data_IF_456952101664
#
_entry.id   IF_456952101664
#
_cell.length_a   1.000
_cell.length_b   1.000
_cell.length_c   1.000
_cell.angle_alpha   90.00
_cell.angle_beta   90.00
_cell.angle_gamma   90.00
#
_symmetry.space_group_name_H-M   'P 1'
#
loop_
_entity.id
_entity.type
_entity.pdbx_description
1 polymer ?
#
# COMPACT_ATOMS: atom_id res chain seq x y z
N UNK A 1 -3.28 20.04 18.12
CA UNK A 1 -2.71 19.06 17.12
C UNK A 1 -3.54 17.78 17.64
N UNK A 2 -4.32 16.86 16.74
CA UNK A 2 -5.03 15.47 17.01
C UNK A 2 -3.85 14.92 17.03
N UNK A 3 -3.67 14.09 18.59
CA UNK A 3 -2.99 12.79 18.65
C UNK A 3 -3.79 11.77 17.71
N UNK A 4 -2.79 10.65 17.28
CA UNK A 4 -2.76 9.74 16.88
C UNK A 4 -3.90 8.86 17.76
N UNK A 5 -4.69 8.53 18.25
CA UNK A 5 -5.85 7.39 18.73
C UNK A 5 -4.33 6.02 19.22
N UNK A 6 -5.21 5.57 20.76
CA UNK A 6 -4.33 5.03 21.70
C UNK A 6 -4.32 3.47 21.04
N UNK A 7 -5.51 3.20 20.45
CA UNK A 7 -6.86 2.41 20.41
C UNK A 7 -6.21 1.78 19.09
N UNK A 8 -4.98 2.25 18.09
CA UNK A 8 -5.32 1.65 16.61
C UNK A 8 -5.31 0.23 16.42
N UNK A 9 -5.66 -0.26 15.45
CA UNK A 9 -5.84 -1.82 14.97
C UNK A 9 -6.14 -1.51 13.43
N UNK A 10 -5.06 -2.57 13.06
CA UNK A 10 -5.64 -2.76 11.94
C UNK A 10 -5.70 -3.67 11.13
N UNK A 11 -6.27 -4.21 10.37
CA UNK A 11 -7.06 -5.40 9.70
C UNK A 11 -6.91 -5.07 7.95
N UNK A 12 -6.97 -6.35 7.39
CA UNK A 12 -7.09 -6.58 5.98
C UNK A 12 -8.23 -6.23 5.26
N UNK A 13 -8.83 -6.01 4.59
CA UNK A 13 -9.79 -5.70 3.39
C UNK A 13 -9.97 -6.93 2.80
N UNK A 14 -11.31 -7.84 3.65
CA UNK A 14 -11.89 -8.95 3.09
C UNK A 14 -13.62 -8.60 2.98
N UNK A 15 -13.99 -9.47 2.57
CA UNK A 15 -15.58 -9.70 2.24
C UNK A 15 -16.51 -9.36 3.72
N UNK A 16 -15.62 -9.67 4.67
CA UNK A 16 -16.29 -8.97 6.21
C UNK A 16 -16.20 -7.82 6.61
N UNK A 17 -15.07 -7.25 5.97
CA UNK A 17 -14.45 -5.41 6.32
C UNK A 17 -15.27 -5.06 4.73
N UNK A 18 -15.84 -5.63 3.80
CA UNK A 18 -16.21 -4.53 2.71
C UNK A 18 -16.84 -3.48 3.02
N UNK A 19 -17.76 -3.36 3.84
CA UNK A 19 -18.74 -2.38 4.23
C UNK A 19 -17.75 -1.13 4.61
N UNK A 20 -17.11 -1.52 5.75
CA UNK A 20 -15.50 -0.41 6.53
C UNK A 20 -15.02 0.31 5.14
N UNK A 21 -14.47 -0.33 4.21
CA UNK A 21 -13.93 -0.24 3.14
C UNK A 21 -15.04 1.14 2.46
N UNK A 22 -16.13 0.86 2.14
CA UNK A 22 -17.24 1.52 1.47
C UNK A 22 -17.44 2.57 2.04
N UNK A 23 -17.51 2.87 3.47
CA UNK A 23 -17.50 3.86 4.48
C UNK A 23 -16.79 4.85 4.50
N UNK A 24 -15.51 4.10 4.56
CA UNK A 24 -14.39 4.87 4.32
C UNK A 24 -14.40 5.81 3.56
N UNK A 25 -14.38 4.94 2.05
CA UNK A 25 -14.58 5.71 0.81
C UNK A 25 -15.19 6.55 0.61
N UNK A 26 -16.79 6.40 0.79
CA UNK A 26 -17.92 7.15 0.23
C UNK A 26 -18.13 8.87 1.74
N UNK A 27 -17.12 8.32 2.78
CA UNK A 27 -17.05 9.40 3.52
C UNK A 27 -16.92 11.10 3.21
N UNK A 28 -17.15 11.86 3.56
CA UNK A 28 -16.99 13.41 2.73
C UNK A 28 -15.91 13.58 2.83
N UNK A 29 -15.39 13.51 1.57
CA UNK A 29 -13.41 13.74 1.08
C UNK A 29 -12.97 12.32 1.37
N UNK A 30 -13.63 11.49 1.09
CA UNK A 30 -13.04 9.87 0.65
C UNK A 30 -12.64 9.67 -0.84
N UNK A 31 -11.94 8.76 -1.19
CA UNK A 31 -11.29 8.52 -2.44
C UNK A 31 -12.72 7.84 -3.13
N UNK A 32 -13.60 8.13 -3.47
CA UNK A 32 -14.72 7.35 -3.81
C UNK A 32 -14.64 7.70 -5.38
N UNK A 33 -13.86 8.65 -6.05
CA UNK A 33 -13.53 9.05 -7.53
C UNK A 33 -12.96 7.67 -7.54
N UNK A 34 -11.67 6.86 -7.15
CA UNK A 34 -10.90 6.81 -7.90
C UNK A 34 -10.63 5.16 -6.94
N UNK A 35 -11.40 4.53 -5.84
CA UNK A 35 -11.04 3.62 -5.16
C UNK A 35 -9.97 2.49 -5.33
N UNK A 36 -8.73 3.59 -5.79
CA UNK A 36 -7.77 2.94 -5.58
C UNK A 36 -6.78 1.99 -6.87
N UNK A 37 -8.49 2.04 -8.14
CA UNK A 37 -8.64 1.00 -9.40
C UNK A 37 -7.18 1.31 -10.74
N UNK A 38 -7.26 3.18 -10.73
CA UNK A 38 -5.98 3.49 -11.54
C UNK A 38 -4.78 2.72 -11.32
N UNK A 39 -4.12 2.07 -10.24
CA UNK A 39 -3.08 0.98 -10.14
C UNK A 39 -3.15 -0.14 -10.56
N UNK A 40 -4.74 -1.21 -10.36
CA UNK A 40 -5.33 -2.21 -10.81
C UNK A 40 -5.74 -2.55 -11.80
N UNK A 41 -6.47 -1.64 -12.60
CA UNK A 41 -7.45 -1.55 -13.59
C UNK A 41 -6.80 -2.04 -14.58
N UNK A 42 -7.17 -3.56 -15.27
CA UNK A 42 -6.13 -3.85 -16.17
C UNK A 42 -6.53 -3.05 -17.73
N UNK A 43 -5.67 -3.29 -18.29
CA UNK A 43 -6.28 -2.00 -19.90
C UNK A 43 -7.44 -1.90 -20.12
N UNK A 44 -8.56 -3.13 -20.36
CA UNK A 44 -9.72 -3.23 -20.54
C UNK A 44 -10.45 -2.70 -19.84
N UNK A 45 -10.66 -3.00 -18.35
CA UNK A 45 -11.23 -2.10 -17.67
C UNK A 45 -11.12 -0.65 -17.60
N UNK A 46 -10.05 -0.23 -17.71
CA UNK A 46 -9.29 1.20 -17.57
C UNK A 46 -10.75 1.86 -19.25
N UNK A 47 -10.65 1.19 -20.43
CA UNK A 47 -11.83 1.73 -21.06
C UNK A 47 -13.03 2.43 -21.01
N UNK A 48 -13.57 1.76 -19.73
CA UNK A 48 -15.13 2.35 -19.21
C UNK A 48 -15.12 2.51 -17.82
N UNK A 49 -13.38 3.33 -17.37
CA UNK A 49 -13.62 3.40 -15.74
C UNK A 49 -14.20 4.72 -15.45
N UNK A 50 -15.47 4.68 -14.57
CA UNK A 50 -16.32 5.48 -13.97
C UNK A 50 -16.38 5.48 -12.44
N UNK A 51 -17.01 6.03 -11.48
CA UNK A 51 -17.17 5.89 -10.53
C UNK A 51 -17.49 4.20 -9.79
N UNK A 52 -18.65 4.42 -10.81
CA UNK A 52 -19.22 2.80 -10.42
C UNK A 52 -18.60 1.61 -10.61
N UNK A 53 -18.07 1.60 -11.76
CA UNK A 53 -17.35 0.63 -12.48
C UNK A 53 -15.91 0.34 -11.24
N UNK A 54 -15.02 1.33 -11.10
CA UNK A 54 -14.16 1.38 -10.75
C UNK A 54 -14.51 0.64 -8.64
N UNK A 55 -15.55 0.95 -8.20
CA UNK A 55 -16.31 0.56 -6.44
C UNK A 55 -16.25 -1.17 -7.16
N UNK A 56 -17.35 -1.47 -8.68
CA UNK A 56 -17.55 -2.59 -8.59
C UNK A 56 -16.24 -3.70 -8.76
N UNK A 57 -15.29 -3.04 -9.42
CA UNK A 57 -13.92 -3.61 -9.42
C UNK A 57 -13.31 -4.04 -8.24
N UNK A 58 -13.35 -3.13 -7.65
CA UNK A 58 -12.40 -2.98 -6.32
C UNK A 58 -13.25 -4.19 -5.31
N UNK A 59 -14.51 -4.36 -5.58
CA UNK A 59 -15.62 -5.41 -4.37
C UNK A 59 -15.31 -6.14 -5.11
N UNK A 60 -14.92 -6.55 -6.81
CA UNK A 60 -14.76 -7.97 -6.97
C UNK A 60 -13.92 -8.36 -6.72
N UNK A 61 -12.78 -7.98 -6.53
CA UNK A 61 -11.42 -8.33 -6.32
C UNK A 61 -11.91 -8.51 -4.89
N UNK A 62 -11.89 -8.35 -3.79
CA UNK A 62 -12.46 -7.99 -2.42
C UNK A 62 -13.67 -9.95 -2.14
N UNK A 63 -13.99 -9.91 -2.78
CA UNK A 63 -14.94 -10.82 -2.95
C UNK A 63 -14.39 -12.38 -3.59
N UNK A 64 -13.51 -12.15 -4.95
CA UNK A 64 -12.96 -13.27 -4.83
C UNK A 64 -11.38 -13.74 -3.65
N UNK A 65 -11.05 -13.06 -2.54
CA UNK A 65 -10.12 -12.77 -1.96
C UNK A 65 -8.64 -11.85 -2.56
N UNK A 66 -8.98 -11.43 -3.33
CA UNK A 66 -7.86 -10.95 -3.50
C UNK A 66 -6.99 -10.27 -2.82
N UNK A 67 -5.87 -9.97 -2.19
CA UNK A 67 -5.64 -8.86 -1.24
C UNK A 67 -5.80 -7.40 -2.03
N UNK A 68 -5.97 -6.64 -1.13
CA UNK A 68 -6.13 -5.11 -1.77
C UNK A 68 -5.81 -4.06 -0.62
N UNK A 69 -5.40 -4.67 0.65
CA UNK A 69 -4.95 -3.59 1.32
C UNK A 69 -5.48 -3.86 3.11
N UNK A 70 -4.65 -2.38 3.72
CA UNK A 70 -5.25 -2.25 4.82
C UNK A 70 -6.24 -1.41 5.25
N UNK A 71 -7.12 -1.75 6.71
CA UNK A 71 -7.84 -0.28 6.96
C UNK A 71 -7.31 0.19 8.37
N UNK A 72 -7.25 1.49 8.93
CA UNK A 72 -6.58 1.42 10.02
C UNK A 72 -8.21 1.38 10.99
N UNK A 73 -8.10 1.20 12.55
CA UNK A 73 -9.46 1.62 13.09
C UNK A 73 -8.83 2.16 14.26
N UNK A 74 -10.13 3.30 14.61
CA UNK A 74 -9.48 3.48 16.31
C UNK A 74 -11.55 3.59 16.84
N UNK A 75 -11.55 3.24 18.07
CA UNK A 75 -12.76 2.85 18.64
C UNK A 75 -13.62 2.17 17.55
N UNK A 76 -12.90 1.31 17.15
CA UNK A 76 -14.11 0.60 15.99
C UNK A 76 -14.34 0.91 14.36
N UNK A 77 -14.15 2.75 14.24
CA UNK A 77 -14.41 2.92 13.30
C UNK A 77 -13.39 3.03 12.16
N UNK A 78 -14.13 2.83 11.06
CA UNK A 78 -12.02 2.84 9.78
C UNK A 78 -11.95 4.22 9.82
N UNK A 79 -10.47 4.51 9.91
CA UNK A 79 -9.94 5.91 10.10
C UNK A 79 -8.92 5.75 9.02
N UNK A 80 -8.13 4.81 7.71
CA UNK A 80 -7.11 5.00 7.29
C UNK A 80 -8.06 3.73 6.27
N UNK A 81 -6.66 4.00 5.36
CA UNK A 81 -6.31 3.24 4.69
C UNK A 81 -4.95 3.18 3.91
N UNK A 82 -4.78 1.90 3.43
CA UNK A 82 -3.16 1.53 2.68
C UNK A 82 -3.34 0.33 1.93
N UNK A 83 -2.86 0.61 0.92
CA UNK A 83 -3.14 0.20 -0.39
C UNK A 83 -2.02 -0.75 -0.83
N UNK A 84 -1.84 -2.06 -0.56
CA UNK A 84 -1.02 -2.92 -0.72
C UNK A 84 -1.40 -4.39 -0.78
N UNK A 85 -0.65 -5.37 -2.03
CA UNK A 85 -0.75 -6.17 -1.96
C UNK A 85 0.50 -6.96 -3.22
N UNK A 86 0.01 -8.24 -3.34
CA UNK A 86 1.21 -8.73 -4.14
C UNK A 86 1.76 -7.86 -5.45
N UNK A 87 2.99 -7.53 -6.34
CA UNK A 87 3.18 -6.99 -7.57
C UNK A 87 2.34 -7.21 -8.40
N UNK A 88 1.72 -8.39 -8.99
CA UNK A 88 1.03 -9.17 -10.10
C UNK A 88 -0.43 -8.42 -10.01
N UNK A 89 -0.91 -8.45 -8.49
CA UNK A 89 -2.19 -7.33 -8.33
C UNK A 89 -2.50 -6.21 -9.13
N UNK A 90 -1.00 -5.64 -9.40
CA UNK A 90 -1.19 -4.27 -9.82
C UNK A 90 -0.70 -4.29 -11.60
N UNK A 91 -1.23 -3.76 -12.72
CA UNK A 91 -0.61 -3.62 -13.47
C UNK A 91 0.02 -2.64 -14.48
N UNK A 92 0.09 -1.46 -13.01
CA UNK A 92 0.99 -0.27 -12.74
C UNK A 92 1.05 -0.04 -11.20
N UNK A 93 2.17 0.79 -11.28
CA UNK A 93 3.41 1.22 -11.92
C UNK A 93 4.04 0.52 -13.43
N UNK A 94 4.01 0.70 -14.18
CA UNK A 94 5.35 -0.12 -15.03
C UNK A 94 6.69 0.23 -14.61
N UNK A 95 7.21 -0.37 -13.53
CA UNK A 95 9.00 -0.28 -13.15
C UNK A 95 9.67 -1.07 -14.20
N UNK A 96 9.36 -1.37 -15.56
CA UNK A 96 10.23 -1.85 -15.89
C UNK A 96 11.65 -1.53 -16.36
N UNK A 97 11.52 -0.08 -16.84
CA UNK A 97 12.80 0.63 -17.14
C UNK A 97 13.59 1.05 -15.68
N UNK A 98 13.03 0.88 -14.18
CA UNK A 98 14.00 0.74 -13.04
C UNK A 98 15.01 -0.49 -13.14
N UNK A 99 16.43 0.26 -12.55
CA UNK A 99 17.12 -1.20 -12.31
C UNK A 99 16.77 -2.05 -10.99
N UNK A 100 16.77 -3.16 -10.67
CA UNK A 100 16.36 -3.61 -9.47
C UNK A 100 14.83 -3.50 -9.57
N UNK A 101 14.23 -3.00 -10.04
CA UNK A 101 12.91 -3.42 -9.17
C UNK A 101 12.34 -4.42 -10.01
N UNK A 102 11.25 -4.95 -9.18
CA UNK A 102 10.62 -6.11 -9.13
C UNK A 102 9.91 -6.22 -10.79
N UNK A 103 9.47 -7.83 -11.27
CA UNK A 103 9.02 -7.80 -12.21
C UNK A 103 7.73 -7.83 -12.30
N UNK A 104 6.78 -7.72 -12.97
CA UNK A 104 5.69 -7.35 -12.87
C UNK A 104 4.75 -8.39 -12.43
N UNK A 105 5.42 -9.97 -12.85
CA UNK A 105 4.46 -11.14 -12.77
C UNK A 105 5.18 -11.63 -11.12
N UNK A 106 6.14 -10.77 -10.52
CA UNK A 106 6.69 -11.43 -8.89
C UNK A 106 5.55 -11.53 -7.99
N UNK A 107 5.24 -12.38 -7.66
CA UNK A 107 4.21 -12.70 -6.25
C UNK A 107 5.26 -12.32 -5.12
N UNK A 108 6.55 -12.96 -4.81
CA UNK A 108 7.14 -12.58 -3.80
C UNK A 108 7.33 -10.87 -3.76
N UNK A 109 7.19 -9.91 -4.18
CA UNK A 109 7.13 -8.85 -3.70
C UNK A 109 6.37 -8.45 -3.83
N UNK A 110 5.58 -7.30 -2.72
CA UNK A 110 4.26 -6.52 -3.02
C UNK A 110 4.64 -5.20 -3.41
N UNK A 111 4.01 -4.67 -3.64
CA UNK A 111 3.64 -3.16 -3.78
C UNK A 111 2.56 -2.33 -2.97
N UNK A 112 3.08 -1.10 -2.83
CA UNK A 112 2.72 -0.42 -1.84
C UNK A 112 2.35 0.84 -2.70
N UNK A 113 1.25 1.25 -2.71
CA UNK A 113 0.50 2.23 -4.07
C UNK A 113 0.34 3.68 -3.68
N UNK A 114 -0.87 3.48 -2.51
CA UNK A 114 -1.36 4.82 -1.51
C UNK A 114 -2.10 4.41 -0.69
N UNK A 115 -1.94 5.73 -0.21
CA UNK A 115 -2.62 6.16 1.34
C UNK A 115 -3.58 7.12 1.28
N UNK A 116 -4.90 7.13 2.01
CA UNK A 116 -6.01 7.57 2.65
C UNK A 116 -6.31 7.64 3.94
N UNK A 117 -5.73 9.04 4.42
CA UNK A 117 -6.11 9.66 5.32
C UNK A 117 -7.31 10.56 5.27
N UNK A 118 -8.22 10.97 6.38
CA UNK A 118 -9.37 11.68 6.28
C UNK A 118 -8.18 13.15 7.29
N UNK A 119 -8.72 14.59 6.31
CA UNK A 119 -8.09 15.27 6.56
C UNK A 119 -7.74 16.04 7.89
N UNK A 120 -8.79 15.43 9.18
CA UNK A 120 -8.98 15.90 10.27
C UNK A 120 -8.01 15.04 11.09
N UNK A 121 -7.31 13.67 10.22
CA UNK A 121 -6.64 12.84 10.95
C UNK A 121 -5.30 13.10 10.46
N UNK A 122 -4.74 13.80 9.39
CA UNK A 122 -3.32 14.44 8.68
C UNK A 122 -2.28 14.74 10.20
N UNK A 123 -1.06 14.72 9.29
CA UNK A 123 -0.55 15.36 10.34
C UNK A 123 -0.03 14.58 11.86
N UNK A 124 -1.14 13.76 12.44
CA UNK A 124 -1.12 13.28 13.53
C UNK A 124 -0.07 11.67 13.73
N UNK A 125 1.08 11.58 12.64
CA UNK A 125 1.82 9.95 12.57
C UNK A 125 0.81 9.13 11.59
N UNK A 126 -0.81 9.04 11.31
CA UNK A 126 -1.21 7.94 11.29
C UNK A 126 -0.40 7.08 10.00
N UNK A 127 -0.38 7.78 9.31
CA UNK A 127 0.46 7.21 8.06
C UNK A 127 1.55 6.42 8.04
N UNK A 128 2.27 7.07 8.72
CA UNK A 128 3.11 5.92 9.86
C UNK A 128 2.99 4.80 10.08
N UNK A 129 1.99 4.92 10.75
CA UNK A 129 1.57 3.68 11.49
C UNK A 129 0.88 3.01 10.75
N UNK A 130 0.26 3.04 9.66
CA UNK A 130 -0.29 2.69 8.41
C UNK A 130 0.84 1.95 7.88
N UNK A 131 1.98 2.39 7.29
CA UNK A 131 3.11 1.72 6.49
C UNK A 131 3.87 1.00 7.41
N UNK A 132 3.89 1.48 8.75
CA UNK A 132 4.50 -0.15 9.64
C UNK A 132 3.95 -1.50 9.59
N UNK A 133 2.35 -1.15 9.77
CA UNK A 133 1.63 -2.52 9.89
C UNK A 133 1.70 -2.88 8.24
N UNK A 134 1.44 -2.52 7.18
CA UNK A 134 1.85 -2.69 5.68
C UNK A 134 2.63 -3.53 5.56
N UNK A 135 3.75 -2.88 5.93
CA UNK A 135 4.79 -3.54 5.70
C UNK A 135 4.42 -5.15 7.03
N UNK A 136 4.46 -4.76 8.01
CA UNK A 136 4.68 -6.05 9.04
C UNK A 136 3.66 -7.33 8.41
N UNK A 137 2.16 -6.79 7.90
CA UNK A 137 1.67 -7.68 6.92
C UNK A 137 1.94 -8.35 6.08
N UNK A 138 2.65 -7.43 5.08
CA UNK A 138 3.13 -8.14 4.12
C UNK A 138 4.26 -9.37 4.18
N UNK A 139 4.80 -8.89 5.03
CA UNK A 139 6.21 -10.15 5.80
C UNK A 139 5.05 -11.01 6.62
N UNK A 140 4.22 -11.11 6.75
CA UNK A 140 3.32 -12.30 7.60
C UNK A 140 2.45 -12.62 6.47
N UNK A 141 2.16 -12.61 5.42
CA UNK A 141 2.05 -12.81 3.81
C UNK A 141 3.25 -13.28 3.47
N UNK A 142 4.50 -13.89 3.79
CA UNK A 142 5.73 -14.17 3.15
C UNK A 142 6.17 -13.42 1.92
N UNK A 143 5.52 -12.53 1.95
CA UNK A 143 6.51 -11.56 1.24
C UNK A 143 7.97 -11.32 1.68
N UNK A 144 8.88 -11.25 0.14
CA UNK A 144 10.67 -11.13 -0.12
C UNK A 144 10.73 -9.90 0.21
N UNK A 145 9.55 -8.79 -0.02
CA UNK A 145 10.42 -7.39 -0.22
C UNK A 145 8.85 -6.45 -0.53
N UNK A 146 9.16 -5.10 -0.20
CA UNK A 146 7.63 -4.21 -0.44
C UNK A 146 8.90 -3.17 -1.46
N UNK A 147 7.97 -2.92 -2.01
CA UNK A 147 8.54 -1.57 -3.74
C UNK A 147 7.01 -0.83 -3.10
N UNK A 148 7.27 0.45 -3.10
CA UNK A 148 6.11 1.88 -3.06
C UNK A 148 7.14 2.90 -3.66
N UNK A 149 5.77 3.77 -4.36
CA UNK A 149 6.29 4.74 -5.38
C UNK A 149 6.37 6.15 -4.69
N UNK A 150 6.90 6.66 -3.52
CA UNK A 150 6.77 7.74 -2.79
C UNK A 150 7.14 9.11 -3.87
N UNK A 151 7.03 10.06 -3.79
CA UNK A 151 7.54 11.29 -3.94
C UNK A 151 8.43 12.62 -2.80
N UNK A 152 9.02 13.33 -3.41
CA UNK A 152 9.62 14.21 -2.70
C UNK A 152 8.99 14.96 -1.84
N UNK A 153 8.62 15.62 -0.86
CA UNK A 153 8.17 16.26 0.00
C UNK A 153 7.46 17.63 -0.43
N UNK A 154 8.26 18.68 -1.47
CA UNK A 154 7.67 19.48 -2.44
C UNK A 154 6.76 19.09 -3.18
N UNK A 155 6.64 17.81 -3.90
CA UNK A 155 6.14 17.16 -4.86
C UNK A 155 4.13 18.02 -4.87
N UNK A 156 4.18 18.48 -5.99
CA UNK A 156 2.60 18.60 -5.69
C UNK A 156 1.56 18.23 -6.34
N UNK A 157 2.39 16.36 -6.63
CA UNK A 157 1.08 15.81 -6.67
C UNK A 157 1.58 14.20 -6.22
N UNK A 158 0.74 13.33 -6.74
CA UNK A 158 1.28 11.97 -6.28
C UNK A 158 1.45 11.82 -5.07
N UNK A 159 1.36 12.53 -3.83
CA UNK A 159 1.76 12.60 -2.19
C UNK A 159 0.72 11.83 -1.86
N UNK A 160 -0.17 10.64 -2.14
CA UNK A 160 -0.60 9.53 -1.60
C UNK A 160 0.03 8.10 -1.84
N UNK A 161 1.07 8.15 -2.83
CA UNK A 161 2.31 7.53 -2.78
C UNK A 161 3.14 7.73 -1.31
N UNK A 162 2.96 8.45 -0.40
CA UNK A 162 4.07 8.83 0.63
C UNK A 162 4.78 10.01 0.18
N UNK A 163 5.96 10.30 0.66
CA UNK A 163 6.86 10.86 0.86
C UNK A 163 8.31 10.08 1.20
N UNK A 164 9.31 10.51 0.06
CA UNK A 164 10.36 9.50 0.55
C UNK A 164 11.30 9.27 1.85
N UNK A 165 11.15 10.40 2.80
CA UNK A 165 11.48 10.43 4.50
C UNK A 165 10.60 9.60 4.62
N UNK A 166 9.56 9.30 4.94
CA UNK A 166 8.59 8.25 5.63
C UNK A 166 9.32 6.95 4.71
N UNK A 167 9.82 6.99 3.93
CA UNK A 167 9.89 5.34 3.64
C UNK A 167 11.61 5.29 4.14
N UNK A 168 12.22 5.95 4.11
CA UNK A 168 14.29 6.26 4.50
C UNK A 168 13.77 6.10 6.09
N UNK A 169 12.97 6.56 6.87
CA UNK A 169 12.78 6.23 8.13
C UNK A 169 12.47 4.65 8.43
N UNK A 170 12.05 3.86 7.58
CA UNK A 170 11.39 2.21 7.59
C UNK A 170 12.94 1.62 7.17
N UNK A 171 14.16 2.00 6.66
CA UNK A 171 15.46 1.54 6.28
C UNK A 171 15.26 1.39 4.59
N UNK A 172 14.09 2.03 3.90
CA UNK A 172 13.95 1.88 2.33
C UNK A 172 15.21 2.16 1.50
N UNK A 173 15.86 1.01 0.58
CA UNK A 173 16.51 1.98 -0.38
C UNK A 173 16.05 2.38 -1.30
N UNK A 174 16.56 3.43 -2.23
CA UNK A 174 16.13 3.23 -3.31
C UNK A 174 16.82 3.15 -4.50
N UNK A 175 15.85 2.61 -5.11
CA UNK A 175 16.00 1.73 -6.91
C UNK A 175 16.48 2.87 -8.16
N UNK A 176 15.31 3.70 -7.98
CA UNK A 176 15.82 5.33 -9.33
C UNK A 176 14.12 5.79 -9.15
N UNK A 177 14.63 6.48 -10.42
CA UNK A 177 13.30 7.24 -10.76
C UNK A 177 12.53 6.94 -11.38
N UNK A 178 11.21 7.28 -11.49
CA UNK A 178 9.84 6.64 -11.74
C UNK A 178 9.12 7.49 -12.72
N UNK A 179 9.30 8.04 -13.83
CA UNK A 179 9.12 9.36 -14.35
C UNK A 179 9.56 10.55 -13.74
N UNK A 180 8.85 11.53 -13.92
CA UNK A 180 9.26 13.19 -13.19
C UNK A 180 9.53 12.80 -12.19
N UNK A 181 8.38 12.71 -11.37
CA UNK A 181 7.90 12.99 -9.67
C UNK A 181 8.16 11.57 -9.25
N UNK A 182 7.95 10.68 -8.89
CA UNK A 182 7.82 9.81 -8.43
C UNK A 182 9.25 8.77 -8.32
N UNK A 183 9.83 8.02 -7.08
CA UNK A 183 11.20 7.36 -6.76
C UNK A 183 10.58 5.51 -7.07
N UNK A 184 11.19 4.94 -6.84
CA UNK A 184 10.78 3.63 -6.87
C UNK A 184 11.72 3.02 -5.34
N UNK A 185 11.22 2.76 -4.37
CA UNK A 185 12.23 2.23 -3.26
C UNK A 185 11.71 1.19 -2.56
N UNK A 186 12.21 0.73 -2.35
CA UNK A 186 12.46 -0.98 -1.36
C UNK A 186 12.80 -1.26 -0.64
N UNK A 187 12.03 -2.29 0.80
CA UNK A 187 12.36 -2.96 1.82
C UNK A 187 12.60 -4.40 1.16
N UNK A 188 13.60 -5.05 1.69
CA UNK A 188 13.83 -5.96 1.37
C UNK A 188 13.41 -6.90 3.16
N UNK A 189 12.76 -7.79 3.41
CA UNK A 189 12.64 -8.66 4.41
C UNK A 189 13.71 -9.58 4.76
N UNK A 190 14.54 -9.63 5.88
CA UNK A 190 15.45 -10.49 5.81
C UNK A 190 14.63 -11.94 6.24
N UNK A 191 15.43 -12.87 5.30
CA UNK A 191 15.31 -14.05 5.46
C UNK A 191 15.65 -14.94 6.69
N UNK A 192 14.57 -15.45 7.52
CA UNK A 192 14.89 -16.14 8.86
C UNK A 192 15.70 -17.71 8.35
N UNK A 193 16.30 -18.09 7.54
CA UNK A 193 16.56 -18.91 7.16
C UNK A 193 18.09 -19.23 7.25
N UNK A 194 18.81 -18.02 7.07
CA UNK A 194 20.64 -17.98 7.72
C UNK A 194 20.91 -17.44 8.78
N UNK A 195 19.91 -17.57 10.05
CA UNK A 195 20.63 -17.73 11.55
C UNK A 195 21.06 -18.88 11.64
N UNK A 196 20.94 -20.15 11.32
CA UNK A 196 20.87 -21.79 12.09
C UNK A 196 22.08 -21.95 11.84
N UNK A 197 22.70 -21.64 11.21
CA UNK A 197 24.22 -22.02 10.91
C UNK A 197 25.00 -22.04 12.14
N UNK A 198 24.65 -23.37 12.83
CA UNK A 198 25.39 -23.46 14.01
C UNK A 198 27.01 -23.86 13.62
N UNK A 199 28.52 -23.71 13.93
CA UNK A 199 29.99 -23.93 13.58
C UNK A 199 29.67 -25.44 14.46
N UNK A 200 30.20 -26.51 13.81
CA UNK A 200 30.38 -27.67 14.29
C UNK A 200 31.78 -27.30 14.58
N UNK A 201 32.32 -27.69 16.66
CA UNK A 201 33.37 -27.77 16.52
C UNK A 201 34.76 -28.50 15.95
N UNK A 202 35.76 -28.74 15.41
CA UNK A 202 36.88 -29.62 14.98
C UNK A 202 37.66 -29.96 16.50
#
# INVERSE_FOLDING_TARGET
>A
MSQVPADLTFRPVEAATWGDLERLFESRGGPSYCWCMPYRATPEENRNLNRETRKEGMQARVMAGVPVGLLAYAGGEPIGWCSIAPRPTFPRPNTSAVPGAARADDPSVWSLTCFFVPRRLRGCGLVSRLLQAALDYAHEQGAAAVEAYPVDPDSPSYRFGGIRPMFQAVGARELGPLGRRRHVVRIDFANEAEEGGTPQPR
#
